data_IF_786547691359
#
_entry.id   IF_786547691359
#
_cell.length_a   1.000
_cell.length_b   1.000
_cell.length_c   1.000
_cell.angle_alpha   90.00
_cell.angle_beta   90.00
_cell.angle_gamma   90.00
#
_symmetry.space_group_name_H-M   'P 1'
#
loop_
_entity.id
_entity.type
_entity.pdbx_description
1 polymer ?
#
# COMPACT_ATOMS: atom_id res chain seq x y z
N UNK A 1 -44.21 2.58 -12.47
CA UNK A 1 -43.18 1.72 -13.05
C UNK A 1 -41.84 1.99 -13.46
N UNK A 2 -41.95 3.14 -14.81
CA UNK A 2 -40.63 4.08 -14.92
C UNK A 2 -39.84 4.25 -13.74
N UNK A 3 -40.83 5.46 -12.95
CA UNK A 3 -39.89 6.08 -11.89
C UNK A 3 -39.50 5.23 -10.77
N UNK A 4 -39.68 4.31 -10.32
CA UNK A 4 -38.93 2.88 -9.19
C UNK A 4 -37.79 2.43 -9.96
N UNK A 5 -37.29 2.52 -11.09
CA UNK A 5 -36.41 1.96 -12.20
C UNK A 5 -34.91 3.59 -11.73
N UNK A 6 -35.84 4.16 -12.83
CA UNK A 6 -35.30 5.20 -12.56
C UNK A 6 -34.04 5.66 -11.16
N UNK A 7 -35.02 5.12 -10.19
CA UNK A 7 -34.58 5.47 -8.71
C UNK A 7 -33.00 4.20 -8.41
N UNK A 8 -33.25 3.50 -9.08
CA UNK A 8 -32.78 2.18 -8.52
C UNK A 8 -31.03 2.39 -9.63
N UNK A 9 -31.61 2.70 -10.41
CA UNK A 9 -30.48 2.75 -11.56
C UNK A 9 -29.49 4.40 -11.25
N UNK A 10 -30.28 5.07 -10.38
CA UNK A 10 -29.35 6.31 -9.86
C UNK A 10 -28.58 5.52 -8.47
N UNK A 11 -29.05 4.89 -7.66
CA UNK A 11 -28.46 4.02 -6.02
C UNK A 11 -27.49 3.34 -6.98
N UNK A 12 -27.80 2.27 -7.76
CA UNK A 12 -26.73 1.96 -8.49
C UNK A 12 -25.17 2.24 -8.99
N UNK A 13 -25.24 3.47 -9.31
CA UNK A 13 -24.28 3.88 -9.78
C UNK A 13 -23.45 5.29 -9.05
N UNK A 14 -23.81 5.20 -7.92
CA UNK A 14 -23.10 5.86 -7.25
C UNK A 14 -22.21 5.16 -5.83
N UNK A 15 -22.55 3.86 -5.88
CA UNK A 15 -21.53 3.19 -5.19
C UNK A 15 -19.75 2.70 -6.22
N UNK A 16 -19.11 3.97 -6.15
CA UNK A 16 -17.37 3.48 -6.51
C UNK A 16 -17.14 3.06 -5.86
N UNK A 17 -16.73 1.81 -5.83
CA UNK A 17 -15.88 1.02 -5.22
C UNK A 17 -14.11 1.78 -5.40
N UNK A 18 -14.01 2.18 -4.08
CA UNK A 18 -12.65 2.98 -4.25
C UNK A 18 -11.61 1.19 -3.89
N UNK A 19 -10.59 0.99 -4.91
CA UNK A 19 -10.10 -0.38 -4.54
C UNK A 19 -8.87 -0.02 -3.50
N UNK A 20 -8.69 -0.75 -2.55
CA UNK A 20 -7.76 -0.89 -1.25
C UNK A 20 -6.35 -1.23 -2.09
N UNK A 21 -5.16 -0.60 -2.33
CA UNK A 21 -4.12 -0.93 -3.14
C UNK A 21 -2.61 0.22 -2.80
N UNK A 22 -1.64 -0.15 -3.28
CA UNK A 22 -0.12 0.53 -3.75
C UNK A 22 -0.68 1.27 -4.87
N UNK A 23 -1.07 2.52 -5.21
CA UNK A 23 -1.00 3.36 -6.32
C UNK A 23 0.39 3.72 -6.57
N UNK A 24 1.44 4.04 -6.31
CA UNK A 24 2.60 4.71 -6.09
C UNK A 24 3.83 3.77 -5.43
N UNK A 25 5.08 3.10 -6.19
CA UNK A 25 6.49 3.07 -5.15
C UNK A 25 7.27 4.20 -5.97
N UNK A 26 8.04 4.64 -5.08
CA UNK A 26 9.47 5.15 -5.58
C UNK A 26 10.65 5.54 -5.28
N UNK A 27 11.53 5.03 -5.61
CA UNK A 27 13.04 5.25 -4.90
C UNK A 27 13.82 6.21 -5.10
N UNK A 28 14.11 6.77 -4.41
CA UNK A 28 15.01 8.01 -4.57
C UNK A 28 16.70 7.51 -3.50
N UNK A 29 17.28 7.16 -4.26
CA UNK A 29 18.59 6.63 -3.43
C UNK A 29 18.22 5.28 -2.25
N UNK A 30 18.24 6.16 -0.91
CA UNK A 30 18.26 5.31 -0.18
C UNK A 30 16.82 5.36 0.72
N UNK A 31 15.63 6.02 0.12
CA UNK A 31 14.32 6.42 0.18
C UNK A 31 13.21 5.82 -0.82
N UNK A 32 12.70 4.71 0.11
CA UNK A 32 11.47 4.59 -0.96
C UNK A 32 10.37 4.97 -0.25
N UNK A 33 9.29 5.61 -1.36
CA UNK A 33 8.31 6.41 -0.89
C UNK A 33 6.78 5.46 -1.73
N UNK A 34 6.10 4.97 -0.67
CA UNK A 34 4.85 4.31 -0.84
C UNK A 34 3.59 4.92 -0.72
N UNK A 35 2.88 5.37 -2.18
CA UNK A 35 1.59 5.40 -1.99
C UNK A 35 0.23 4.64 -2.23
N UNK A 36 -0.46 4.71 -1.05
CA UNK A 36 -1.43 3.54 -1.34
C UNK A 36 -3.13 4.21 -0.66
N UNK A 37 -4.21 3.69 -1.29
CA UNK A 37 -5.58 3.83 -0.75
C UNK A 37 -6.18 2.36 -0.09
N UNK A 38 -6.84 2.89 1.04
CA UNK A 38 -7.17 4.06 1.97
C UNK A 38 -6.40 4.69 2.55
N UNK A 39 -6.53 5.68 2.86
CA UNK A 39 -5.35 7.12 3.37
C UNK A 39 -4.88 6.44 5.02
N UNK A 40 -5.47 5.54 5.41
CA UNK A 40 -4.94 5.54 6.65
C UNK A 40 -5.02 4.05 7.11
N UNK A 41 -3.98 3.41 7.07
CA UNK A 41 -3.81 1.92 7.48
C UNK A 41 -3.01 1.53 8.73
N UNK A 42 -3.19 0.83 9.95
CA UNK A 42 -2.24 0.08 10.63
C UNK A 42 -1.10 -0.91 10.01
N UNK A 43 -0.07 -0.95 9.62
CA UNK A 43 1.30 -1.72 9.47
C UNK A 43 1.55 -2.06 10.32
N UNK A 44 1.47 -3.59 9.79
CA UNK A 44 2.36 -5.05 10.39
C UNK A 44 3.70 -5.15 10.09
N UNK A 45 3.80 -5.20 9.08
CA UNK A 45 4.67 -5.75 8.12
C UNK A 45 5.00 -4.69 6.90
N UNK A 46 6.13 -4.29 6.88
CA UNK A 46 6.21 -3.40 5.22
C UNK A 46 7.63 -3.86 5.37
N UNK A 47 8.15 -4.66 3.93
CA UNK A 47 9.10 -5.38 3.28
C UNK A 47 10.13 -5.26 2.13
N UNK A 48 10.91 -5.36 1.82
CA UNK A 48 11.15 -5.64 0.75
C UNK A 48 11.27 -7.02 0.13
N UNK A 49 11.04 -7.33 -0.68
CA UNK A 49 10.81 -8.61 -1.74
C UNK A 49 11.81 -8.99 -2.19
N UNK A 50 12.50 -9.87 -2.31
CA UNK A 50 13.64 -10.85 -3.27
C UNK A 50 12.97 -12.02 -3.60
N UNK A 51 12.60 -12.36 -4.78
CA UNK A 51 12.38 -14.26 -5.20
C UNK A 51 11.56 -14.55 -3.72
N UNK A 52 10.74 -14.02 -3.02
CA UNK A 52 10.00 -14.65 -1.79
C UNK A 52 10.95 -14.11 -0.70
N UNK A 53 11.47 -14.04 -0.33
CA UNK A 53 12.93 -13.41 0.44
C UNK A 53 12.07 -12.26 1.42
N UNK A 54 12.24 -12.28 2.34
CA UNK A 54 11.68 -10.63 2.95
C UNK A 54 12.38 -10.04 3.73
N UNK A 55 12.84 -8.92 3.35
CA UNK A 55 13.82 -7.90 4.22
C UNK A 55 12.47 -6.78 5.16
N UNK A 56 12.95 -7.03 6.15
CA UNK A 56 11.86 -5.89 7.18
C UNK A 56 12.15 -4.72 7.09
N UNK A 57 11.46 -3.38 6.45
CA UNK A 57 11.99 -2.39 6.47
C UNK A 57 11.09 -1.10 7.36
N UNK A 58 9.84 -2.18 7.79
CA UNK A 58 9.14 -1.30 9.18
C UNK A 58 9.76 -0.48 9.77
N UNK A 59 10.91 -0.91 11.00
CA UNK A 59 11.70 0.06 11.52
C UNK A 59 12.14 1.76 10.75
N UNK A 60 12.55 1.51 9.28
CA UNK A 60 12.56 2.60 8.85
C UNK A 60 11.48 3.42 8.20
N UNK A 61 10.46 3.48 8.11
CA UNK A 61 9.65 3.67 7.81
C UNK A 61 8.41 4.81 8.93
N UNK A 62 8.02 6.08 8.14
CA UNK A 62 6.99 6.55 8.91
C UNK A 62 5.97 5.79 10.12
N UNK A 63 5.75 6.36 10.95
CA UNK A 63 5.13 5.16 11.77
C UNK A 63 3.82 6.07 11.95
N UNK A 64 3.03 6.81 11.18
CA UNK A 64 1.64 7.39 11.22
C UNK A 64 0.82 6.16 10.58
N UNK A 65 0.83 5.55 10.04
CA UNK A 65 -0.08 4.33 8.60
C UNK A 65 -0.48 5.21 8.19
N UNK A 66 -0.03 6.66 7.84
CA UNK A 66 -0.44 7.51 6.63
C UNK A 66 0.00 7.64 5.25
N UNK A 67 -0.59 7.48 4.13
CA UNK A 67 0.00 7.69 2.94
C UNK A 67 0.25 9.29 2.38
N UNK A 68 1.06 9.15 1.97
CA UNK A 68 2.45 8.07 1.62
C UNK A 68 3.49 7.66 2.78
N UNK A 69 3.60 6.94 2.68
CA UNK A 69 4.62 5.86 3.48
C UNK A 69 6.09 6.47 3.24
N UNK A 70 6.69 7.06 4.02
CA UNK A 70 8.49 7.40 3.42
C UNK A 70 9.70 6.19 4.50
N UNK A 71 10.07 5.78 3.61
CA UNK A 71 10.69 4.59 4.25
C UNK A 71 12.86 5.23 3.72
N UNK A 72 13.33 5.35 4.95
CA UNK A 72 14.71 5.82 4.87
C UNK A 72 15.83 5.30 5.31
N UNK A 73 16.26 4.04 4.10
CA UNK A 73 16.92 2.84 4.61
C UNK A 73 18.42 3.29 4.80
N UNK A 74 18.97 2.37 5.85
CA UNK A 74 20.70 2.58 5.84
C UNK A 74 21.61 2.20 4.74
N UNK A 75 20.68 1.35 3.92
CA UNK A 75 21.02 0.78 2.79
C UNK A 75 20.15 -0.11 2.14
N UNK A 76 19.82 0.28 0.50
CA UNK A 76 19.06 -0.51 -0.38
C UNK A 76 18.97 -2.21 -0.62
N UNK A 77 18.85 -3.46 -0.45
CA UNK A 77 19.34 -4.16 -1.42
C UNK A 77 18.04 -4.73 -2.15
N UNK A 78 18.66 -5.11 -3.54
CA UNK A 78 18.23 -5.73 -4.45
C UNK A 78 16.26 -6.24 -4.37
N UNK A 79 15.74 -6.21 -4.74
CA UNK A 79 14.07 -6.75 -4.65
C UNK A 79 13.14 -6.62 -6.06
N UNK A 80 12.43 -7.44 -6.30
CA UNK A 80 11.36 -7.47 -7.55
C UNK A 80 9.98 -7.26 -7.01
N UNK A 81 10.08 -6.03 -6.07
CA UNK A 81 8.63 -6.11 -5.56
C UNK A 81 8.47 -5.36 -3.32
N UNK A 82 7.81 -4.75 -3.34
CA UNK A 82 7.19 -4.14 -2.03
C UNK A 82 6.09 -4.91 -1.76
N UNK A 83 6.46 -5.45 0.36
CA UNK A 83 4.88 -5.83 0.51
C UNK A 83 4.26 -4.89 1.62
N UNK A 84 3.16 -4.34 2.18
CA UNK A 84 2.94 -4.23 2.90
C UNK A 84 1.72 -4.56 3.61
N UNK A 85 2.01 -5.12 4.84
CA UNK A 85 0.16 -6.01 5.61
C UNK A 85 0.45 -4.80 6.75
N UNK A 86 -1.18 -4.72 6.77
CA UNK A 86 -1.62 -4.06 7.57
C UNK A 86 -3.36 -4.36 8.29
N UNK A 87 -4.19 -3.43 8.68
CA UNK A 87 -5.26 -3.45 9.48
C UNK A 87 -5.73 -2.12 8.84
N UNK A 88 -7.11 -1.58 8.69
CA UNK A 88 -7.64 -0.34 8.96
C UNK A 88 -8.28 -0.07 10.56
N UNK A 89 -8.39 -0.60 11.45
CA UNK A 89 -8.62 -0.58 12.46
C UNK A 89 -8.79 -2.40 13.67
N UNK A 90 -8.82 -1.95 14.84
CA UNK A 90 -9.37 -3.01 15.72
C UNK A 90 -10.90 -3.24 14.90
N UNK A 91 -11.02 -4.83 14.79
CA UNK A 91 -12.27 -5.86 13.57
C UNK A 91 -12.58 -5.30 12.42
N UNK A 92 -11.56 -4.29 11.80
CA UNK A 92 -11.77 -3.92 10.68
C UNK A 92 -10.74 -5.32 9.21
N UNK A 93 -10.82 -4.81 8.17
CA UNK A 93 -10.63 -5.92 7.34
C UNK A 93 -9.11 -5.76 7.54
N UNK A 94 -8.32 -7.00 7.30
CA UNK A 94 -6.99 -6.80 6.66
C UNK A 94 -6.74 -6.57 5.15
N UNK A 95 -4.99 -5.94 5.05
CA UNK A 95 -4.69 -5.66 4.04
C UNK A 95 -3.68 -6.27 3.58
N UNK A 96 -3.67 -6.96 2.50
CA UNK A 96 -2.06 -7.86 2.26
C UNK A 96 -1.83 -6.80 0.54
N UNK A 97 -0.94 -5.78 0.79
CA UNK A 97 -0.29 -5.14 -0.78
C UNK A 97 0.71 -5.78 -1.26
N UNK A 98 0.60 -5.77 -2.62
CA UNK A 98 2.35 -6.43 -3.28
C UNK A 98 2.04 -5.25 -4.01
N UNK A 99 3.27 -4.78 -4.32
CA UNK A 99 3.47 -4.12 -5.62
C UNK A 99 5.43 -4.32 -6.36
N UNK A 100 5.27 -4.76 -7.21
CA UNK A 100 6.68 -5.14 -8.17
C UNK A 100 7.01 -3.78 -8.30
N UNK A 101 7.81 -3.39 -8.69
CA UNK A 101 9.52 -2.89 -7.97
C UNK A 101 11.02 -3.50 -7.74
N UNK A 102 11.69 -2.51 -9.37
CA UNK A 102 13.00 -3.41 -9.01
C UNK A 102 13.89 -2.24 -8.67
N UNK A 103 14.26 -2.55 -7.44
CA UNK A 103 15.05 -1.87 -6.49
C UNK A 103 16.44 -1.65 -7.09
N UNK A 104 17.06 -0.58 -7.18
CA UNK A 104 17.89 0.07 -7.69
C UNK A 104 19.00 -0.27 -5.98
N UNK A 105 20.16 -1.41 -5.89
CA UNK A 105 21.15 -1.47 -5.06
C UNK A 105 21.90 0.14 -4.30
N UNK A 106 21.90 0.41 -3.16
CA UNK A 106 22.14 1.51 -3.35
C UNK A 106 22.85 0.83 -1.41
N UNK A 107 24.31 1.24 -1.04
CA UNK A 107 24.84 0.94 -0.08
C UNK A 107 24.99 2.36 0.62
#
# INVERSE_FOLDING_TARGET
>A
MFKLLAIISVILIAFTFANAEITSVVQTGKQIVVTYTPGTISWIEQSLVLQGAKTNIKPYCTNNGSSPVTCTLPSVPACDSVRFLGFSGIGGPTFDFVFPIQCTVVA
#
